data_IF_943988619678
#
_entry.id   IF_943988619678
#
_cell.length_a   1.000
_cell.length_b   1.000
_cell.length_c   1.000
_cell.angle_alpha   90.00
_cell.angle_beta   90.00
_cell.angle_gamma   90.00
#
_symmetry.space_group_name_H-M   'P 1'
#
loop_
_entity.id
_entity.type
_entity.pdbx_description
1 polymer ?
#
# COMPACT_ATOMS: atom_id res chain seq x y z
N UNK A 1 -16.26 -11.48 -2.99
CA UNK A 1 -15.41 -12.31 -3.21
C UNK A 1 -14.66 -12.52 -2.14
N UNK A 2 -14.19 -13.82 -1.55
CA UNK A 2 -13.28 -14.14 -0.66
C UNK A 2 -11.89 -14.61 -0.97
N UNK A 3 -11.07 -14.17 -0.14
CA UNK A 3 -9.53 -14.16 -0.40
C UNK A 3 -8.87 -15.03 0.83
N UNK A 4 -8.09 -15.94 0.47
CA UNK A 4 -7.63 -16.73 1.60
C UNK A 4 -6.37 -16.33 1.70
N UNK A 5 -5.80 -15.81 2.26
CA UNK A 5 -4.22 -14.83 2.57
C UNK A 5 -3.81 -16.14 3.50
N UNK A 6 -2.56 -16.73 3.35
CA UNK A 6 -2.02 -17.98 4.28
C UNK A 6 -1.63 -17.40 5.93
N UNK A 7 -2.34 -17.98 7.02
CA UNK A 7 -2.13 -17.47 8.32
C UNK A 7 -0.57 -17.17 8.54
N UNK A 8 0.30 -17.82 8.36
CA UNK A 8 2.11 -17.25 8.55
C UNK A 8 2.16 -15.84 7.66
N UNK A 9 1.11 -15.95 6.08
CA UNK A 9 1.43 -14.23 5.71
C UNK A 9 1.09 -13.48 6.68
N UNK A 10 0.10 -13.74 7.35
CA UNK A 10 -0.56 -12.40 7.75
C UNK A 10 0.21 -12.20 9.07
N UNK A 11 0.67 -13.01 9.93
CA UNK A 11 1.25 -13.05 11.16
C UNK A 11 2.45 -12.20 10.75
N UNK A 12 3.64 -12.65 9.68
CA UNK A 12 4.82 -11.87 9.57
C UNK A 12 4.68 -10.15 8.48
N UNK A 13 3.16 -10.07 8.22
CA UNK A 13 2.55 -8.75 8.00
C UNK A 13 2.53 -7.97 8.93
N UNK A 14 1.39 -8.55 10.05
CA UNK A 14 1.11 -7.85 10.97
C UNK A 14 2.50 -7.86 11.91
N UNK A 15 3.22 -9.10 12.53
CA UNK A 15 4.48 -7.84 12.85
C UNK A 15 5.09 -7.20 12.31
N UNK A 16 5.47 -6.60 10.90
CA UNK A 16 5.96 -5.90 9.65
C UNK A 16 5.24 -4.64 10.44
N UNK A 17 4.09 -4.51 10.42
CA UNK A 17 2.78 -3.29 10.14
C UNK A 17 3.60 -2.66 11.81
N UNK A 18 3.29 -3.39 13.01
CA UNK A 18 3.38 -3.27 14.31
C UNK A 18 5.12 -2.75 14.73
N UNK A 19 5.71 -3.24 13.99
CA UNK A 19 7.48 -2.57 14.39
C UNK A 19 7.26 -1.22 13.45
N UNK A 20 6.97 -1.30 12.59
CA UNK A 20 6.75 -0.07 11.54
C UNK A 20 5.92 1.26 12.63
N UNK A 21 5.02 0.83 13.33
CA UNK A 21 3.51 1.62 13.64
C UNK A 21 2.54 1.94 12.68
N UNK A 22 2.46 1.09 12.06
CA UNK A 22 1.53 1.69 11.07
C UNK A 22 0.15 0.39 11.04
N UNK A 23 -0.94 1.39 10.40
CA UNK A 23 -2.12 0.58 10.42
C UNK A 23 -2.03 -0.75 9.07
N UNK A 24 -2.71 -1.89 9.65
CA UNK A 24 -2.67 -2.82 8.19
C UNK A 24 -3.19 -2.42 7.28
N UNK A 25 -4.44 -1.60 7.43
CA UNK A 25 -5.18 -1.00 6.12
C UNK A 25 -4.71 -0.20 5.46
N UNK A 26 -3.51 0.72 6.04
CA UNK A 26 -3.07 1.74 5.20
C UNK A 26 -1.81 0.81 4.75
N UNK A 27 -1.46 -0.24 5.17
CA UNK A 27 -0.18 -0.35 4.49
C UNK A 27 -1.10 -1.61 3.39
N UNK A 28 -1.97 -2.27 3.26
CA UNK A 28 -2.74 -2.95 2.43
C UNK A 28 -3.19 -2.01 1.25
N UNK A 29 -4.20 -1.19 1.43
CA UNK A 29 -4.28 0.55 0.83
C UNK A 29 -3.01 0.71 -0.21
N UNK A 30 -2.16 1.48 -0.24
CA UNK A 30 -0.94 1.18 -0.52
C UNK A 30 -0.69 0.74 -1.33
N UNK A 31 -0.15 -0.72 -1.13
CA UNK A 31 0.12 -2.06 -1.77
C UNK A 31 -1.22 -2.30 -3.01
N UNK A 32 -2.28 -1.84 -3.03
CA UNK A 32 -3.31 -2.01 -4.03
C UNK A 32 -3.16 -1.04 -4.92
N UNK A 33 -3.01 -0.09 -4.03
CA UNK A 33 -2.56 0.85 -5.08
C UNK A 33 -1.43 1.06 -5.84
N UNK A 34 -0.59 0.66 -5.55
CA UNK A 34 1.03 0.58 -6.06
C UNK A 34 0.73 -0.68 -7.11
N UNK A 35 -0.05 -1.98 -6.60
CA UNK A 35 -0.16 -2.90 -7.56
C UNK A 35 -0.99 -2.58 -9.05
N UNK A 36 -2.18 -1.37 -8.50
CA UNK A 36 -3.16 -1.01 -9.90
C UNK A 36 -2.12 -0.22 -11.13
N UNK A 37 -1.22 1.00 -10.00
CA UNK A 37 -0.47 1.95 -10.86
C UNK A 37 0.84 0.73 -11.82
N UNK A 38 1.24 -0.42 -11.30
CA UNK A 38 2.24 -0.98 -11.88
C UNK A 38 2.06 -2.01 -13.09
N UNK A 39 0.29 -2.32 -13.02
CA UNK A 39 -0.54 -3.13 -14.06
C UNK A 39 -1.52 -2.57 -14.78
N UNK A 40 -1.42 -0.72 -14.62
CA UNK A 40 -2.01 -0.26 -15.85
C UNK A 40 -1.62 0.26 -16.74
N UNK A 41 -2.18 -0.20 -17.66
CA UNK A 41 -1.48 -0.22 -19.38
C UNK A 41 -1.15 1.30 -19.84
N UNK A 42 -2.10 2.21 -19.39
CA UNK A 42 -1.42 3.40 -19.56
C UNK A 42 -0.81 4.07 -18.49
N UNK A 43 0.04 3.77 -17.88
CA UNK A 43 0.78 4.19 -16.64
C UNK A 43 2.34 4.64 -17.16
N UNK A 44 2.42 5.26 -18.07
CA UNK A 44 3.38 6.52 -19.03
C UNK A 44 2.56 7.56 -18.72
N UNK A 45 3.03 8.65 -18.08
CA UNK A 45 2.67 10.00 -18.02
C UNK A 45 1.50 9.96 -16.66
N UNK A 46 1.77 9.73 -15.15
CA UNK A 46 1.50 10.94 -14.38
C UNK A 46 2.92 10.76 -13.29
N UNK A 47 3.81 12.28 -13.43
CA UNK A 47 4.57 12.55 -12.60
C UNK A 47 4.13 12.36 -10.80
N UNK A 48 4.76 11.93 -10.11
CA UNK A 48 4.43 11.58 -9.13
C UNK A 48 4.79 13.40 -8.18
N UNK A 49 3.77 14.35 -7.78
CA UNK A 49 3.98 15.48 -7.28
C UNK A 49 3.65 14.94 -5.30
N UNK A 50 4.59 15.06 -5.02
CA UNK A 50 4.81 14.88 -3.51
C UNK A 50 4.17 16.05 -2.70
N UNK A 51 2.56 15.98 -2.62
CA UNK A 51 2.23 17.05 -1.71
C UNK A 51 2.81 17.40 -0.04
N UNK A 52 4.57 18.39 -0.24
CA UNK A 52 4.78 18.92 0.89
C UNK A 52 3.95 19.89 1.12
N UNK A 53 3.30 20.25 1.74
CA UNK A 53 3.01 21.21 2.97
C UNK A 53 3.32 22.29 2.58
N UNK A 54 2.64 22.94 2.93
CA UNK A 54 2.93 24.62 3.22
C UNK A 54 0.99 25.47 3.26
N UNK A 55 0.43 25.81 4.40
CA UNK A 55 0.61 26.58 5.15
C UNK A 55 0.45 28.46 4.61
N UNK A 56 -0.41 28.62 4.97
CA UNK A 56 -0.45 30.02 5.22
C UNK A 56 -2.08 30.46 5.73
#
# INVERSE_FOLDING_TARGET
>A
MHISIADDLKKRFYVACALRGLKMSQVVAELIEQWLKANDPHSFDIEFIPLTKKGS
#
